data_IF_292443862193
#
_entry.id   IF_292443862193
#
_cell.length_a   1.000
_cell.length_b   1.000
_cell.length_c   1.000
_cell.angle_alpha   90.00
_cell.angle_beta   90.00
_cell.angle_gamma   90.00
#
_symmetry.space_group_name_H-M   'P 1'
#
loop_
_entity.id
_entity.type
_entity.pdbx_description
1 polymer ?
#
# COMPACT_ATOMS: atom_id res chain seq x y z
N UNK A 1 8.11 43.70 -18.61
CA UNK A 1 7.17 42.84 -17.48
C UNK A 1 8.36 41.78 -16.85
N UNK A 2 8.53 41.77 -16.21
CA UNK A 2 8.89 40.21 -15.53
C UNK A 2 7.67 39.99 -15.49
N UNK A 3 7.65 38.51 -15.72
CA UNK A 3 6.19 37.41 -15.45
C UNK A 3 6.58 36.82 -13.71
N UNK A 4 5.16 37.04 -13.20
CA UNK A 4 5.24 36.51 -11.48
C UNK A 4 4.12 35.17 -11.89
N UNK A 5 4.12 34.66 -11.57
CA UNK A 5 3.02 33.51 -11.46
C UNK A 5 2.18 33.75 -10.27
N UNK A 6 0.83 33.40 -10.51
CA UNK A 6 -0.23 34.14 -9.36
C UNK A 6 0.25 32.76 -8.10
N UNK A 7 -0.28 32.81 -6.85
CA UNK A 7 -0.16 31.92 -5.99
C UNK A 7 -1.39 32.26 -5.37
N UNK A 8 -1.83 31.44 -5.19
CA UNK A 8 -3.03 30.93 -3.71
C UNK A 8 -3.11 30.14 -2.63
N UNK A 9 -3.23 31.17 -1.48
CA UNK A 9 -3.41 30.95 -0.17
C UNK A 9 -4.25 30.11 0.77
N UNK A 10 -4.20 29.10 0.96
CA UNK A 10 -5.55 27.94 1.36
C UNK A 10 -5.04 28.04 3.21
N UNK A 11 -6.35 27.95 3.30
CA UNK A 11 -6.26 28.20 5.29
C UNK A 11 -6.22 26.76 5.71
N UNK A 12 -6.77 25.94 4.87
CA UNK A 12 -6.17 24.36 5.46
C UNK A 12 -5.30 23.62 4.87
N UNK A 13 -5.21 22.80 5.88
CA UNK A 13 -4.07 21.72 5.42
C UNK A 13 -4.48 20.21 5.31
N UNK A 14 -4.40 19.14 4.54
CA UNK A 14 -4.55 17.68 4.85
C UNK A 14 -3.80 17.20 6.21
N UNK A 15 -4.19 16.32 6.82
CA UNK A 15 -4.22 15.63 8.06
C UNK A 15 -2.62 14.79 7.65
N UNK A 16 -1.64 14.72 8.23
CA UNK A 16 -0.61 13.63 8.08
C UNK A 16 -0.80 12.74 8.59
N UNK A 17 -0.69 11.60 8.04
CA UNK A 17 -0.60 10.41 8.33
C UNK A 17 0.53 9.64 8.50
N UNK A 18 1.08 8.88 9.60
CA UNK A 18 2.00 7.71 9.21
C UNK A 18 1.52 6.56 9.50
N UNK A 19 1.83 5.62 9.39
CA UNK A 19 1.55 3.84 9.28
C UNK A 19 3.34 3.47 9.45
N UNK A 20 3.01 2.22 9.61
CA UNK A 20 4.08 1.25 10.17
C UNK A 20 4.79 1.92 11.81
N UNK A 21 5.53 0.82 12.04
CA UNK A 21 6.43 1.25 13.52
C UNK A 21 7.85 1.29 13.11
N UNK A 22 8.80 0.32 12.82
CA UNK A 22 9.91 0.08 12.15
C UNK A 22 10.62 1.14 10.75
N UNK A 23 9.67 0.71 10.17
CA UNK A 23 9.85 1.53 8.64
C UNK A 23 8.76 2.04 8.59
N UNK A 24 8.28 3.29 8.80
CA UNK A 24 7.19 3.91 8.07
C UNK A 24 6.99 4.98 6.85
N UNK A 25 5.77 4.55 6.52
CA UNK A 25 5.35 5.45 5.54
C UNK A 25 4.03 6.85 5.75
N UNK A 26 4.60 7.56 5.54
CA UNK A 26 4.30 9.34 5.75
C UNK A 26 3.47 9.78 4.45
N UNK A 27 2.16 10.11 4.76
CA UNK A 27 1.69 10.88 3.70
C UNK A 27 0.42 12.24 4.55
N UNK A 28 0.07 12.99 3.42
CA UNK A 28 -0.63 13.93 3.19
C UNK A 28 -0.12 14.88 3.48
N UNK A 29 -0.22 16.30 4.66
CA UNK A 29 0.56 17.28 5.34
C UNK A 29 0.42 18.63 4.08
N UNK A 30 -0.21 18.59 2.97
CA UNK A 30 0.05 19.48 1.60
C UNK A 30 -0.96 20.55 2.10
N UNK A 31 -0.48 21.89 1.68
CA UNK A 31 -1.63 22.92 2.15
C UNK A 31 -1.81 23.35 0.37
N UNK A 32 -1.68 22.97 -0.76
CA UNK A 32 -1.94 23.16 -1.97
C UNK A 32 -2.47 21.90 -2.37
N UNK A 33 -2.90 22.15 -4.21
CA UNK A 33 -2.99 21.61 -4.75
C UNK A 33 -2.04 20.27 -5.27
N UNK A 34 -2.84 19.30 -5.68
CA UNK A 34 -1.58 18.76 -5.71
C UNK A 34 -0.51 18.86 -7.27
N UNK A 35 0.92 18.88 -7.01
CA UNK A 35 2.13 18.99 -7.80
C UNK A 35 2.07 20.81 -7.63
N UNK A 36 1.20 21.05 -6.80
CA UNK A 36 1.31 22.70 -6.99
C UNK A 36 2.45 23.20 -6.00
N UNK A 37 3.69 22.80 -5.80
CA UNK A 37 4.95 22.83 -4.59
C UNK A 37 5.66 24.50 -5.22
N UNK A 38 5.07 25.00 -5.99
CA UNK A 38 5.41 26.30 -6.41
C UNK A 38 5.02 27.63 -5.36
N UNK A 39 3.95 27.16 -4.67
CA UNK A 39 3.05 27.82 -4.15
C UNK A 39 2.40 28.09 -2.58
N UNK A 40 2.98 26.46 -2.22
CA UNK A 40 3.15 26.32 -0.66
C UNK A 40 3.64 25.03 -0.71
N UNK A 41 3.69 24.39 0.89
CA UNK A 41 4.47 22.66 0.71
C UNK A 41 3.17 21.72 0.87
N UNK A 42 4.42 20.79 0.24
CA UNK A 42 4.23 19.21 -0.25
C UNK A 42 4.56 18.39 0.46
N UNK A 43 4.84 17.98 1.37
CA UNK A 43 5.97 17.62 2.48
C UNK A 43 6.40 16.10 2.19
N UNK A 44 5.19 15.47 1.55
CA UNK A 44 5.29 14.19 1.34
C UNK A 44 4.96 13.51 0.08
N UNK A 45 5.87 12.46 -0.64
CA UNK A 45 5.32 12.49 -2.08
C UNK A 45 3.79 10.97 -1.50
N UNK A 46 3.24 10.87 -2.66
CA UNK A 46 2.24 9.62 -2.75
C UNK A 46 2.87 8.29 -2.95
N UNK A 47 2.58 7.42 -1.62
CA UNK A 47 3.04 6.30 -1.24
C UNK A 47 2.41 4.85 -2.34
N UNK A 48 3.05 4.46 -3.02
CA UNK A 48 2.29 2.58 -3.55
C UNK A 48 2.58 1.67 -2.92
N UNK A 49 1.48 0.83 -2.34
CA UNK A 49 1.35 0.05 -2.26
C UNK A 49 0.88 -1.19 -3.22
N UNK A 50 1.78 -2.34 -3.05
CA UNK A 50 1.41 -3.44 -3.76
C UNK A 50 0.66 -4.29 -3.37
N UNK A 51 -0.50 -4.75 -3.85
CA UNK A 51 -1.61 -5.67 -3.35
C UNK A 51 -1.01 -7.45 -3.30
N UNK A 52 -0.87 -7.90 -2.37
CA UNK A 52 -1.38 -9.60 -2.66
C UNK A 52 -2.76 -10.12 -2.34
N UNK A 53 -2.61 -10.92 -1.96
CA UNK A 53 -4.25 -11.81 -1.59
C UNK A 53 -3.55 -12.92 -0.87
N UNK A 54 -4.61 -13.37 0.05
CA UNK A 54 -3.98 -14.38 1.30
C UNK A 54 -4.78 -16.37 0.35
N UNK A 55 -5.29 -15.52 -0.67
CA UNK A 55 -4.88 -17.04 -1.34
C UNK A 55 -4.56 -16.57 -2.73
N UNK A 56 -4.37 -17.78 -4.21
CA UNK A 56 -3.84 -17.54 -5.13
C UNK A 56 -4.62 -16.63 -5.85
N UNK A 57 -4.96 -15.37 -6.70
CA UNK A 57 -5.33 -14.37 -7.26
C UNK A 57 -5.63 -15.42 -8.76
N UNK A 58 -6.83 -16.02 -8.58
CA UNK A 58 -7.45 -17.02 -9.34
C UNK A 58 -8.23 -16.16 -10.69
N UNK A 59 -8.82 -15.09 -10.45
CA UNK A 59 -9.29 -14.25 -11.06
C UNK A 59 -8.52 -12.82 -11.84
N UNK A 60 -7.21 -12.99 -11.45
CA UNK A 60 -6.64 -11.85 -11.90
C UNK A 60 -6.25 -12.17 -13.74
N UNK A 61 -6.03 -11.19 -14.69
CA UNK A 61 -5.56 -11.08 -15.68
C UNK A 61 -3.92 -12.20 -15.80
N UNK A 62 -3.58 -12.80 -16.56
CA UNK A 62 -2.74 -13.81 -16.91
C UNK A 62 -1.36 -12.78 -17.02
N UNK A 63 -1.73 -11.35 -17.84
CA UNK A 63 -0.32 -10.44 -17.53
C UNK A 63 0.28 -9.83 -16.28
N UNK A 64 -0.83 -9.87 -15.17
CA UNK A 64 -0.59 -9.28 -13.74
C UNK A 64 -0.38 -10.47 -13.32
N UNK A 65 -1.05 -11.74 -12.95
CA UNK A 65 -0.18 -12.83 -12.75
C UNK A 65 1.17 -13.32 -13.06
N UNK A 66 1.55 -13.15 -14.51
CA UNK A 66 2.89 -13.31 -14.33
C UNK A 66 4.03 -12.22 -13.98
N UNK A 67 3.86 -11.34 -13.03
CA UNK A 67 4.66 -10.74 -12.65
C UNK A 67 5.25 -11.31 -11.03
N UNK A 68 3.66 -12.33 -10.69
CA UNK A 68 3.91 -12.47 -9.55
C UNK A 68 4.06 -14.21 -9.46
N UNK A 69 4.78 -14.78 -10.55
CA UNK A 69 4.46 -16.42 -10.96
C UNK A 69 6.05 -17.07 -10.12
N UNK A 70 5.45 -18.35 -9.32
CA UNK A 70 6.08 -18.76 -8.32
C UNK A 70 6.36 -17.99 -6.86
N UNK A 71 5.42 -16.89 -6.83
CA UNK A 71 5.64 -16.31 -5.38
C UNK A 71 4.40 -16.16 -4.99
N UNK A 72 2.84 -15.87 -6.02
CA UNK A 72 1.53 -15.90 -4.90
C UNK A 72 0.70 -17.42 -4.90
N UNK A 73 1.62 -17.87 -4.76
CA UNK A 73 0.71 -19.26 -4.21
C UNK A 73 0.95 -19.20 -2.11
N UNK A 74 1.76 -18.18 -1.78
CA UNK A 74 2.38 -18.47 -0.21
C UNK A 74 2.05 -16.43 -0.15
N UNK A 75 1.42 -15.72 0.34
CA UNK A 75 1.48 -14.59 0.97
C UNK A 75 2.22 -14.02 1.62
N UNK A 76 3.29 -14.96 2.25
CA UNK A 76 4.53 -14.54 2.96
C UNK A 76 5.66 -14.60 2.17
N UNK A 77 6.07 -15.40 1.28
CA UNK A 77 7.11 -15.44 -0.10
C UNK A 77 6.58 -13.99 -0.93
N UNK A 78 5.14 -13.85 -1.58
CA UNK A 78 4.84 -12.83 -2.27
C UNK A 78 4.76 -11.46 -1.50
N UNK A 79 4.40 -10.94 -0.12
CA UNK A 79 5.04 -10.06 0.34
C UNK A 79 6.28 -10.02 0.29
N UNK A 80 7.32 -10.79 0.53
CA UNK A 80 8.82 -10.27 0.44
C UNK A 80 9.13 -10.24 -0.97
N UNK A 81 8.58 -11.02 -2.08
CA UNK A 81 8.87 -10.59 -3.15
C UNK A 81 8.65 -8.84 -3.77
N UNK A 82 7.42 -8.50 -3.17
CA UNK A 82 7.05 -7.02 -3.27
C UNK A 82 7.95 -6.10 -2.85
N UNK A 83 8.25 -6.50 -1.45
CA UNK A 83 9.36 -5.58 -0.39
C UNK A 83 10.78 -5.32 -1.33
N UNK A 84 11.23 -6.77 -1.21
CA UNK A 84 13.08 -6.85 -2.07
C UNK A 84 13.29 -7.00 -3.15
N UNK A 85 12.41 -7.09 -4.29
CA UNK A 85 12.11 -6.76 -5.63
C UNK A 85 11.86 -5.63 -6.28
N UNK A 86 10.57 -5.63 -5.90
CA UNK A 86 9.74 -4.53 -6.76
C UNK A 86 9.32 -3.47 -5.74
N UNK A 87 10.18 -3.26 -4.52
CA UNK A 87 10.95 -1.99 -3.90
C UNK A 87 9.53 -1.42 -3.51
N UNK A 88 8.52 -2.52 -2.83
CA UNK A 88 7.09 -1.66 -2.32
C UNK A 88 7.68 -0.89 -0.98
N UNK A 89 6.75 0.30 -0.63
CA UNK A 89 7.00 0.99 0.44
C UNK A 89 5.72 0.77 1.42
N UNK A 90 4.70 0.26 1.20
CA UNK A 90 3.55 -0.68 1.60
C UNK A 90 3.44 -1.78 1.31
N UNK A 91 2.69 -2.92 1.97
CA UNK A 91 1.90 -3.51 1.44
C UNK A 91 0.58 -3.85 1.36
N UNK A 92 -0.76 -4.14 0.66
CA UNK A 92 -1.91 -3.97 0.74
C UNK A 92 -2.47 -5.16 0.86
N UNK A 93 -2.52 -6.33 1.81
CA UNK A 93 -3.40 -7.82 2.12
C UNK A 93 -4.16 -7.56 2.31
N UNK A 94 -5.04 -8.58 1.38
CA UNK A 94 -6.13 -8.78 0.95
C UNK A 94 -7.04 -10.22 1.12
N UNK A 95 -7.61 -10.11 2.41
CA UNK A 95 -7.86 -11.58 2.99
C UNK A 95 -9.29 -11.77 1.96
N UNK A 96 -9.20 -12.47 0.73
CA UNK A 96 -10.12 -12.41 0.12
C UNK A 96 -10.73 -14.27 0.26
N UNK A 97 -10.19 -14.87 0.89
CA UNK A 97 -10.33 -16.02 1.21
C UNK A 97 -11.43 -16.25 2.46
N UNK A 98 -11.42 -15.22 2.99
CA UNK A 98 -12.48 -14.66 4.10
C UNK A 98 -13.93 -14.51 3.90
N UNK A 99 -13.71 -14.58 2.41
CA UNK A 99 -15.49 -14.29 1.94
C UNK A 99 -16.39 -15.75 2.04
N UNK A 100 -17.46 -15.57 2.45
CA UNK A 100 -18.19 -16.34 2.76
C UNK A 100 -18.28 -18.36 1.79
N UNK A 101 -19.08 -17.52 0.38
CA UNK A 101 -18.88 -18.24 -0.91
C UNK A 101 -17.63 -18.27 -1.80
N UNK A 102 -16.57 -17.84 -1.00
CA UNK A 102 -15.34 -18.55 -1.14
C UNK A 102 -14.40 -19.76 -0.19
N UNK A 103 -13.57 -19.47 -0.24
CA UNK A 103 -12.99 -20.42 1.21
C UNK A 103 -13.73 -20.56 2.62
N UNK A 104 -14.31 -19.71 2.53
CA UNK A 104 -14.81 -18.99 3.94
C UNK A 104 -14.18 -19.23 5.44
N UNK A 105 -12.76 -18.35 4.99
CA UNK A 105 -11.55 -19.17 6.34
C UNK A 105 -11.83 -18.10 7.52
N UNK A 106 -11.81 -18.77 8.69
CA UNK A 106 -11.71 -18.58 10.17
C UNK A 106 -11.13 -17.21 9.95
N UNK A 107 -11.96 -16.10 11.00
CA UNK A 107 -11.10 -14.98 11.55
C UNK A 107 -9.50 -14.99 12.05
N UNK A 108 -9.47 -17.14 12.75
CA UNK A 108 -8.23 -17.48 13.41
C UNK A 108 -7.06 -17.92 11.91
N UNK A 109 -7.66 -18.12 10.97
CA UNK A 109 -6.91 -18.09 9.67
C UNK A 109 -5.85 -17.25 9.31
N UNK A 110 -7.03 -16.10 9.20
CA UNK A 110 -6.79 -14.76 8.97
C UNK A 110 -5.60 -14.31 9.24
N UNK A 111 -6.22 -14.22 10.97
CA UNK A 111 -5.21 -13.41 11.70
C UNK A 111 -3.94 -14.06 11.50
N UNK A 112 -3.82 -15.70 11.17
CA UNK A 112 -2.72 -16.63 11.52
C UNK A 112 -1.29 -15.35 9.97
N UNK A 113 -3.15 -15.75 8.97
CA UNK A 113 -1.76 -14.99 7.41
C UNK A 113 -1.08 -13.79 7.98
N UNK A 114 -1.64 -13.02 8.09
CA UNK A 114 -1.81 -11.40 8.81
C UNK A 114 -0.31 -11.14 9.65
N UNK A 115 -0.14 -12.40 10.33
CA UNK A 115 0.67 -12.38 11.82
C UNK A 115 2.33 -12.96 10.72
N UNK A 116 2.33 -13.85 10.19
CA UNK A 116 2.92 -14.40 9.53
C UNK A 116 3.60 -13.18 8.07
N UNK A 117 3.01 -12.53 7.55
CA UNK A 117 3.25 -11.74 6.79
C UNK A 117 4.22 -10.59 7.46
N UNK A 118 3.31 -10.31 8.42
CA UNK A 118 3.82 -8.55 9.30
C UNK A 118 5.26 -9.22 9.64
N UNK A 119 5.57 -11.03 10.66
CA UNK A 119 6.68 -11.15 10.58
C UNK A 119 8.07 -11.41 9.62
N UNK A 120 7.35 -11.24 8.40
CA UNK A 120 8.17 -11.18 7.27
C UNK A 120 8.48 -10.47 6.20
N UNK A 121 7.46 -8.97 7.03
CA UNK A 121 8.68 -7.57 5.99
C UNK A 121 8.31 -6.78 7.09
N UNK A 122 9.30 -5.68 6.54
CA UNK A 122 9.51 -4.95 7.25
C UNK A 122 9.20 -3.41 6.66
N UNK A 123 8.23 -3.46 5.92
CA UNK A 123 7.36 -2.09 5.35
C UNK A 123 5.74 -1.89 6.08
N UNK A 124 5.49 -0.92 6.29
CA UNK A 124 3.85 -1.04 6.30
C UNK A 124 3.00 -2.06 5.97
N UNK A 125 2.11 -2.62 6.55
CA UNK A 125 0.87 -3.57 6.30
C UNK A 125 -0.25 -2.96 6.29
N UNK A 126 -0.88 -2.79 5.15
CA UNK A 126 -2.59 -2.23 5.30
C UNK A 126 -3.44 -3.68 5.04
N UNK A 127 -4.79 -3.93 5.86
CA UNK A 127 -5.22 -5.26 5.91
C UNK A 127 -6.72 -5.03 5.12
N UNK A 128 -7.01 -5.81 4.27
CA UNK A 128 -8.37 -5.45 3.57
C UNK A 128 -9.22 -6.32 3.60
N UNK A 129 -10.34 -6.77 4.10
CA UNK A 129 -11.16 -7.71 4.12
C UNK A 129 -11.74 -8.13 3.02
#
# INVERSE_FOLDING_TARGET
MAFTAPKETYSGKVFEVTIGTDKTAVFGGENVLPFHSFEGNVPHRPVIAYEIQDVPPGDWPETVKKVYEGVSNDPVTWAKYCQDTLNAQAIALRLIGTHPDRENRSPEDAAKTVKDVLAAINVPLIILG
#
